data_IF_337776057754
#
_entry.id   IF_337776057754
#
_cell.length_a   1.000
_cell.length_b   1.000
_cell.length_c   1.000
_cell.angle_alpha   90.00
_cell.angle_beta   90.00
_cell.angle_gamma   90.00
#
_symmetry.space_group_name_H-M   'P 1'
#
loop_
_entity.id
_entity.type
_entity.pdbx_description
1 polymer ?
#
# COMPACT_ATOMS: atom_id res chain seq x y z
N UNK A 1 -24.20 4.93 7.53
CA UNK A 1 -23.02 4.81 6.46
C UNK A 1 -22.75 6.68 5.77
N UNK A 2 -24.02 7.41 5.76
CA UNK A 2 -23.95 8.52 5.18
C UNK A 2 -23.92 9.88 5.98
N UNK A 3 -23.98 9.74 7.50
CA UNK A 3 -23.63 10.74 8.13
C UNK A 3 -21.78 10.79 7.88
N UNK A 4 -21.06 9.13 8.52
CA UNK A 4 -20.00 9.15 8.19
C UNK A 4 -19.10 10.03 6.98
N UNK A 5 -19.94 9.74 5.71
CA UNK A 5 -19.27 9.87 4.41
C UNK A 5 -18.90 11.51 4.44
N UNK A 6 -20.38 12.21 4.90
CA UNK A 6 -20.66 13.51 5.55
C UNK A 6 -19.95 14.00 5.96
N UNK A 7 -18.86 13.49 7.06
CA UNK A 7 -17.93 14.56 7.83
C UNK A 7 -16.54 13.94 7.15
N UNK A 8 -16.31 12.99 6.50
CA UNK A 8 -14.69 12.91 5.87
C UNK A 8 -15.42 13.47 4.56
N UNK A 9 -15.77 13.63 4.08
CA UNK A 9 -16.00 15.01 2.64
C UNK A 9 -15.77 16.34 3.40
N UNK A 10 -16.41 16.42 4.19
CA UNK A 10 -15.96 17.97 4.84
C UNK A 10 -14.38 18.32 5.58
N UNK A 11 -13.84 17.25 6.06
CA UNK A 11 -12.52 17.40 6.65
C UNK A 11 -11.69 17.10 5.43
N UNK A 12 -11.92 16.71 4.28
CA UNK A 12 -11.69 16.02 2.80
C UNK A 12 -11.06 17.60 2.43
N UNK A 13 -12.04 18.25 2.09
CA UNK A 13 -11.84 19.68 2.00
C UNK A 13 -11.25 20.58 2.77
N UNK A 14 -10.74 20.27 3.76
CA UNK A 14 -9.79 21.04 4.66
C UNK A 14 -8.91 20.54 4.34
N UNK A 15 -8.10 19.22 3.90
CA UNK A 15 -7.16 19.10 4.08
C UNK A 15 -6.34 19.34 2.34
N UNK A 16 -7.20 19.29 1.51
CA UNK A 16 -7.29 19.45 0.18
C UNK A 16 -6.37 21.29 0.41
N UNK A 17 -7.00 21.84 0.57
CA UNK A 17 -6.70 23.31 0.87
C UNK A 17 -5.33 23.66 1.53
N UNK A 18 -5.09 22.48 2.69
CA UNK A 18 -3.78 22.43 3.36
C UNK A 18 -2.46 21.84 2.30
N UNK A 19 -2.92 21.10 1.51
CA UNK A 19 -1.88 20.38 0.31
C UNK A 19 -1.85 21.76 -1.16
N UNK A 20 -2.94 22.49 -1.12
CA UNK A 20 -2.85 23.88 -1.99
C UNK A 20 -1.96 24.67 -1.93
N UNK A 21 -1.81 24.85 -0.22
CA UNK A 21 -1.25 26.30 0.42
C UNK A 21 0.41 25.70 0.95
N UNK A 22 0.56 24.42 0.70
CA UNK A 22 1.98 23.99 0.85
C UNK A 22 2.17 23.70 -0.46
N UNK A 23 1.39 23.83 -1.94
CA UNK A 23 2.00 23.89 -3.11
C UNK A 23 2.42 25.72 -3.19
N UNK A 24 2.03 26.21 -3.11
CA UNK A 24 1.75 27.62 -3.12
C UNK A 24 3.22 28.30 -2.08
N UNK A 25 4.02 27.68 -1.36
CA UNK A 25 4.60 28.53 -0.31
C UNK A 25 6.49 28.54 -1.10
N UNK A 26 6.98 29.38 -1.18
CA UNK A 26 8.45 29.65 -1.82
C UNK A 26 9.04 28.67 -0.77
N UNK A 27 10.13 27.98 -1.03
CA UNK A 27 10.56 26.96 -0.22
C UNK A 27 9.82 26.05 0.09
N UNK A 28 8.82 25.62 -0.55
CA UNK A 28 7.79 24.05 -0.07
C UNK A 28 8.03 22.85 -0.63
N UNK A 29 9.19 22.83 -1.05
CA UNK A 29 9.19 21.17 -2.01
C UNK A 29 9.41 20.27 -0.91
N UNK A 30 10.10 20.33 0.31
CA UNK A 30 10.75 19.43 1.41
C UNK A 30 8.97 19.65 2.81
N UNK A 31 8.38 20.66 2.57
CA UNK A 31 7.03 20.26 3.33
C UNK A 31 5.78 19.66 2.72
N UNK A 32 5.68 19.44 1.64
CA UNK A 32 5.06 19.04 0.38
C UNK A 32 5.15 17.40 0.76
N UNK A 33 6.62 16.96 0.62
CA UNK A 33 6.65 15.81 1.19
C UNK A 33 6.67 15.17 2.37
N UNK A 34 6.67 15.87 3.35
CA UNK A 34 6.43 15.34 4.60
C UNK A 34 4.79 15.59 5.09
N UNK A 35 3.98 15.96 4.15
CA UNK A 35 2.46 16.65 4.39
C UNK A 35 2.26 15.30 3.55
N UNK A 36 2.84 15.09 2.26
CA UNK A 36 2.39 13.77 1.31
C UNK A 36 2.43 12.48 2.26
N UNK A 37 3.76 12.56 2.77
CA UNK A 37 3.71 11.07 4.01
C UNK A 37 3.07 11.11 4.73
N UNK A 38 2.96 11.86 5.55
CA UNK A 38 1.54 11.79 6.34
C UNK A 38 0.14 11.21 6.26
N UNK A 39 -0.03 11.94 4.87
CA UNK A 39 -0.99 11.44 4.25
C UNK A 39 -0.81 9.92 3.84
N UNK A 40 -0.04 9.89 3.17
CA UNK A 40 0.09 7.72 2.93
C UNK A 40 0.28 7.14 4.65
N UNK A 41 0.78 7.35 5.63
CA UNK A 41 1.25 7.00 6.58
C UNK A 41 -0.07 6.73 7.32
N UNK A 42 -0.86 7.72 7.35
CA UNK A 42 -2.51 8.00 8.35
C UNK A 42 -3.42 7.26 7.45
N UNK A 43 -2.78 6.87 6.03
CA UNK A 43 -3.78 6.00 5.18
C UNK A 43 -4.76 6.52 4.40
N UNK A 44 -4.91 7.44 4.33
CA UNK A 44 -5.69 8.69 3.47
C UNK A 44 -5.25 9.48 2.60
N UNK A 45 -4.26 8.81 1.95
CA UNK A 45 -3.53 9.77 0.28
C UNK A 45 -4.45 9.56 -1.08
N UNK A 46 -4.99 8.02 -0.75
CA UNK A 46 -6.28 7.87 -2.09
C UNK A 46 -7.17 8.53 -2.21
N UNK A 47 -7.13 9.78 -1.34
CA UNK A 47 -8.17 10.93 -1.54
C UNK A 47 -7.60 12.01 -2.42
N UNK A 48 -6.40 12.09 -2.75
CA UNK A 48 -5.56 13.13 -3.37
C UNK A 48 -5.08 12.92 -3.98
N UNK A 49 -5.35 11.84 -4.34
CA UNK A 49 -3.91 10.76 -5.86
C UNK A 49 -3.66 11.82 -6.71
N UNK A 50 -4.29 12.49 -7.39
CA UNK A 50 -4.28 13.46 -8.62
C UNK A 50 -2.85 14.75 -8.01
N UNK A 51 -3.93 15.64 -6.86
CA UNK A 51 -3.10 16.50 -6.22
C UNK A 51 -1.44 15.70 -5.54
N UNK A 52 -1.41 14.62 -5.00
CA UNK A 52 0.06 14.10 -4.95
C UNK A 52 0.84 14.19 -6.04
N UNK A 53 0.34 13.37 -7.05
CA UNK A 53 1.18 13.20 -8.21
C UNK A 53 1.61 14.34 -9.00
N UNK A 54 0.74 15.64 -8.87
CA UNK A 54 0.77 16.78 -9.86
C UNK A 54 2.25 17.48 -8.74
N UNK A 55 1.95 17.67 -7.52
CA UNK A 55 3.01 18.03 -6.58
C UNK A 55 4.53 17.03 -6.70
N UNK A 56 4.21 15.60 -6.46
CA UNK A 56 5.76 15.27 -6.90
C UNK A 56 6.55 15.22 -7.88
N UNK A 57 5.34 15.84 -9.22
CA UNK A 57 5.72 15.87 -10.25
C UNK A 57 7.07 17.18 -10.67
N UNK A 58 6.21 18.58 -9.75
CA UNK A 58 7.06 19.39 -9.75
C UNK A 58 7.88 19.45 -8.54
N UNK A 59 8.12 18.62 -7.98
CA UNK A 59 9.25 18.50 -6.93
C UNK A 59 10.21 17.48 -7.66
N UNK A 60 9.84 16.82 -7.98
CA UNK A 60 10.55 15.50 -9.36
C UNK A 60 11.28 17.00 -10.06
N UNK A 61 10.86 17.73 -10.58
CA UNK A 61 11.43 18.20 -11.75
C UNK A 61 12.27 19.41 -11.23
N UNK A 62 12.02 19.73 -10.03
CA UNK A 62 12.79 21.11 -9.74
C UNK A 62 14.18 20.33 -8.81
N UNK A 63 13.99 19.19 -8.37
CA UNK A 63 15.33 18.36 -7.56
C UNK A 63 15.77 18.09 -8.33
N UNK A 64 15.61 17.45 -9.78
CA UNK A 64 16.79 16.73 -10.73
C UNK A 64 18.43 18.11 -10.72
N UNK A 65 17.92 18.87 -10.07
CA UNK A 65 19.47 20.17 -10.49
C UNK A 65 20.07 20.33 -9.12
N UNK A 66 19.26 19.84 -7.94
CA UNK A 66 19.16 20.62 -7.02
C UNK A 66 19.45 19.56 -5.50
N UNK A 67 19.19 18.35 -5.43
CA UNK A 67 19.32 17.57 -3.83
C UNK A 67 20.51 17.45 -3.70
N UNK A 68 21.43 17.75 -4.32
CA UNK A 68 22.51 16.94 -4.20
C UNK A 68 23.44 18.24 -3.80
N UNK A 69 23.34 19.93 -3.97
CA UNK A 69 23.97 20.62 -3.87
C UNK A 69 22.98 21.23 -2.95
N UNK A 70 21.92 21.40 -2.12
CA UNK A 70 21.19 21.48 -0.79
C UNK A 70 21.85 21.14 0.34
N UNK A 71 21.95 21.78 1.69
CA UNK A 71 22.44 21.79 2.71
C UNK A 71 21.28 20.73 3.83
N UNK A 72 20.57 19.76 2.86
CA UNK A 72 19.30 19.20 3.34
C UNK A 72 19.72 18.07 4.09
N UNK A 73 18.94 18.27 5.53
CA UNK A 73 19.69 16.51 6.36
C UNK A 73 19.33 15.41 5.87
N UNK A 74 20.23 13.81 6.72
CA UNK A 74 19.84 12.83 6.31
C UNK A 74 18.11 12.59 6.18
N UNK A 75 17.31 13.10 6.95
CA UNK A 75 15.68 12.73 7.18
C UNK A 75 15.44 13.55 5.79
N UNK A 76 15.35 14.62 5.76
CA UNK A 76 14.74 15.17 4.40
C UNK A 76 15.19 14.61 2.94
N UNK A 77 16.16 14.57 2.66
CA UNK A 77 16.79 13.53 2.06
C UNK A 77 16.42 11.85 1.69
N UNK A 78 16.49 11.62 2.85
CA UNK A 78 16.06 9.71 2.72
C UNK A 78 14.80 10.29 2.84
N UNK A 79 13.48 10.87 3.24
CA UNK A 79 12.50 10.79 3.01
C UNK A 79 11.86 11.16 1.52
N UNK A 80 11.96 12.62 0.88
CA UNK A 80 12.11 12.84 -0.66
C UNK A 80 12.03 11.73 -1.46
N UNK A 81 13.53 11.28 -1.23
CA UNK A 81 13.79 10.13 -2.58
C UNK A 81 13.22 8.64 -1.55
N UNK A 82 12.45 8.64 -0.94
CA UNK A 82 11.51 7.15 -0.29
C UNK A 82 10.11 7.60 -1.22
N UNK A 83 9.31 8.64 -0.75
CA UNK A 83 8.00 9.04 -1.28
C UNK A 83 8.41 8.94 -2.92
N UNK A 84 9.25 9.78 -3.89
CA UNK A 84 9.23 10.12 -4.80
C UNK A 84 9.34 8.12 -5.61
N UNK A 85 10.46 8.03 -5.06
CA UNK A 85 10.60 6.22 -5.81
C UNK A 85 9.51 5.62 -5.35
N UNK A 86 8.76 5.60 -4.49
CA UNK A 86 7.18 5.42 -4.27
C UNK A 86 5.92 5.13 -4.62
N UNK A 87 6.28 6.46 -5.70
CA UNK A 87 5.30 7.00 -7.00
C UNK A 87 5.77 6.32 -8.30
N UNK A 88 6.90 5.86 -7.97
CA UNK A 88 7.78 5.45 -9.21
C UNK A 88 8.53 6.73 -10.21
N UNK A 89 9.11 7.54 -9.44
CA UNK A 89 10.01 8.34 -10.27
C UNK A 89 11.36 7.93 -9.81
N UNK A 90 12.15 7.79 -10.86
CA UNK A 90 13.49 7.32 -10.97
C UNK A 90 14.54 7.96 -10.48
N UNK A 91 14.49 8.30 -8.75
CA UNK A 91 15.58 9.40 -8.63
C UNK A 91 16.89 8.56 -8.03
N UNK A 92 17.80 9.33 -8.76
CA UNK A 92 19.74 8.60 -8.66
C UNK A 92 19.84 8.83 -6.65
N UNK A 93 20.61 7.25 -6.33
CA UNK A 93 21.11 7.19 -4.82
C UNK A 93 22.23 8.38 -4.76
N UNK A 94 22.52 8.71 -5.65
CA UNK A 94 23.87 9.41 -5.63
C UNK A 94 24.29 10.77 -4.47
N UNK A 95 22.48 11.51 -4.13
CA UNK A 95 22.19 12.18 -3.01
C UNK A 95 22.96 12.03 -1.88
N UNK A 96 22.53 10.36 -1.72
CA UNK A 96 23.31 9.83 -0.56
C UNK A 96 24.97 10.10 0.05
N UNK A 97 25.72 9.84 -1.13
CA UNK A 97 27.32 10.16 -1.06
C UNK A 97 27.56 11.25 -0.29
N UNK A 98 26.74 12.64 -0.04
CA UNK A 98 27.07 13.23 0.79
C UNK A 98 26.73 13.42 2.49
N UNK A 99 26.40 11.88 2.82
CA UNK A 99 26.49 11.23 3.76
C UNK A 99 27.37 10.44 4.21
N UNK A 100 28.36 10.27 3.17
CA UNK A 100 29.50 9.15 3.79
C UNK A 100 30.53 10.30 3.80
N UNK A 101 31.48 9.31 4.72
CA UNK A 101 33.12 10.00 4.93
C UNK A 101 34.17 10.28 4.20
N UNK A 102 34.68 10.77 3.16
CA UNK A 102 35.63 11.18 1.98
C UNK A 102 36.59 10.28 2.03
N UNK A 103 37.13 9.75 3.42
CA UNK A 103 38.56 9.10 3.89
C UNK A 103 38.09 7.80 4.07
N UNK A 104 37.28 6.77 4.56
CA UNK A 104 36.35 5.59 4.98
C UNK A 104 35.95 5.48 3.86
N UNK A 105 34.72 6.32 3.20
CA UNK A 105 33.98 5.72 2.23
C UNK A 105 32.69 5.19 3.10
N UNK A 106 32.39 5.29 4.33
CA UNK A 106 31.48 4.67 5.47
C UNK A 106 30.28 6.00 5.35
N UNK A 107 29.23 5.74 5.79
CA UNK A 107 28.48 6.75 6.76
C UNK A 107 28.71 7.45 8.09
N UNK A 108 28.82 8.76 8.03
CA UNK A 108 29.22 9.30 8.67
C UNK A 108 29.01 9.20 10.28
N UNK A 109 29.74 9.15 11.26
CA UNK A 109 29.41 8.55 12.57
C UNK A 109 28.73 10.13 13.27
N UNK A 110 28.48 11.07 13.09
CA UNK A 110 27.80 12.11 13.25
C UNK A 110 26.28 11.78 12.84
N UNK A 111 25.91 10.75 12.26
CA UNK A 111 24.38 10.66 11.57
C UNK A 111 24.24 9.80 12.65
N UNK A 112 24.57 9.22 13.77
CA UNK A 112 24.27 8.22 14.64
C UNK A 112 23.28 9.01 15.90
N UNK A 113 23.43 9.92 15.73
CA UNK A 113 22.44 10.94 16.88
C UNK A 113 21.06 11.44 16.33
N UNK A 114 21.01 11.26 14.72
CA UNK A 114 19.51 11.70 14.13
C UNK A 114 19.06 10.40 14.02
N UNK A 115 18.32 10.09 14.53
CA UNK A 115 17.26 8.51 15.05
C UNK A 115 16.18 9.02 13.91
N UNK A 116 15.98 9.81 13.81
CA UNK A 116 14.78 10.27 12.89
C UNK A 116 14.99 10.28 11.37
N UNK A 117 16.27 10.68 10.86
CA UNK A 117 17.20 10.20 9.33
C UNK A 117 17.53 9.35 9.44
N UNK A 118 17.88 8.48 10.73
CA UNK A 118 18.55 6.98 10.34
C UNK A 118 16.92 6.20 9.72
N UNK A 119 16.03 6.42 10.56
CA UNK A 119 14.89 5.72 10.30
C UNK A 119 14.68 5.73 8.86
N UNK A 120 14.25 6.90 8.82
CA UNK A 120 13.80 7.54 7.38
C UNK A 120 14.90 6.87 6.21
N UNK A 121 16.24 6.60 6.42
CA UNK A 121 17.24 6.61 5.57
C UNK A 121 16.91 4.84 5.36
N UNK A 122 16.48 3.78 6.65
CA UNK A 122 16.11 2.86 6.71
C UNK A 122 15.11 2.14 6.02
N UNK A 123 14.33 3.08 5.61
CA UNK A 123 12.82 2.96 4.90
C UNK A 123 13.25 3.43 3.40
N UNK A 124 14.18 4.30 2.93
CA UNK A 124 14.40 4.89 1.82
C UNK A 124 15.24 3.35 1.22
N UNK A 125 15.77 2.38 1.88
CA UNK A 125 16.90 1.79 1.63
C UNK A 125 16.05 0.42 1.04
N UNK A 126 14.63 0.10 1.63
CA UNK A 126 14.07 -0.93 1.22
C UNK A 126 13.59 -0.87 -0.28
N UNK A 127 13.82 0.86 -1.00
CA UNK A 127 13.24 0.97 -2.55
C UNK A 127 14.47 1.18 -3.47
N UNK A 128 15.77 0.33 -3.08
CA UNK A 128 17.10 0.22 -4.02
C UNK A 128 16.48 -0.63 -4.86
N UNK A 129 17.33 -0.36 -5.93
CA UNK A 129 17.29 -1.40 -7.43
C UNK A 129 18.56 -2.02 -7.59
N UNK A 130 18.85 -2.91 -8.61
CA UNK A 130 20.25 -4.26 -8.14
C UNK A 130 21.36 -2.45 -9.21
N UNK A 131 22.61 -2.79 -8.55
CA UNK A 131 23.26 -2.12 -9.33
C UNK A 131 23.58 -1.03 -7.96
N UNK A 132 22.68 -0.69 -6.79
CA UNK A 132 22.79 0.79 -6.35
C UNK A 132 23.45 0.36 -4.63
N UNK A 133 25.03 -0.15 -4.83
CA UNK A 133 25.28 -0.60 -3.27
C UNK A 133 25.58 0.16 -2.55
N UNK A 134 25.69 1.74 -2.47
CA UNK A 134 25.30 2.51 -1.16
C UNK A 134 23.87 2.67 -0.40
N UNK A 135 22.99 2.14 -1.02
CA UNK A 135 21.86 1.29 -0.34
C UNK A 135 21.57 0.38 0.41
N UNK A 136 22.74 -0.65 -0.27
CA UNK A 136 22.48 -1.41 0.53
C UNK A 136 23.40 -1.19 1.90
N UNK A 137 24.78 -0.27 1.75
CA UNK A 137 25.26 -0.38 3.05
C UNK A 137 24.53 0.46 3.68
N UNK A 138 23.48 1.63 3.12
CA UNK A 138 22.83 2.28 3.87
C UNK A 138 21.64 1.79 4.67
N UNK A 139 21.42 0.23 4.30
CA UNK A 139 20.25 -0.86 4.96
C UNK A 139 21.06 -1.38 6.24
N UNK A 140 22.21 -1.89 5.76
CA UNK A 140 23.28 -2.13 6.84
C UNK A 140 23.63 -1.45 7.76
N UNK A 141 23.96 -0.23 7.70
CA UNK A 141 24.43 1.01 9.01
C UNK A 141 22.93 0.97 9.30
N UNK A 142 21.65 1.74 8.92
CA UNK A 142 20.84 1.51 9.47
C UNK A 142 20.40 1.02 10.03
N UNK A 143 20.00 -0.21 9.71
CA UNK A 143 19.70 -1.55 10.62
C UNK A 143 20.31 -1.56 11.74
N UNK A 144 22.12 -1.38 11.69
CA UNK A 144 23.17 -1.52 13.05
C UNK A 144 22.34 -0.88 13.66
N UNK A 145 22.40 0.71 13.54
CA UNK A 145 21.91 1.90 14.43
C UNK A 145 20.74 1.57 15.22
N UNK A 146 19.57 0.62 14.60
CA UNK A 146 18.21 1.06 15.01
C UNK A 146 18.04 -0.03 15.82
N UNK A 147 19.03 -1.21 15.82
CA UNK A 147 19.11 -2.60 16.18
C UNK A 147 18.56 -2.34 17.74
N UNK A 148 18.94 -0.94 18.25
CA UNK A 148 19.32 -0.76 19.66
C UNK A 148 17.38 -0.35 20.02
N UNK A 149 16.67 0.21 19.47
CA UNK A 149 15.26 0.73 19.51
C UNK A 149 14.21 -0.30 18.87
N UNK A 150 14.43 -1.66 19.04
CA UNK A 150 13.77 -2.69 18.90
C UNK A 150 12.47 -2.69 17.69
N UNK A 151 12.94 -2.79 16.54
CA UNK A 151 11.89 -2.70 15.16
C UNK A 151 11.80 -3.77 14.87
N UNK A 152 10.44 -3.82 15.30
CA UNK A 152 10.06 -6.09 14.45
C UNK A 152 9.56 -5.51 13.04
N UNK A 153 10.11 -6.34 12.59
CA UNK A 153 10.91 -5.88 10.83
C UNK A 153 9.37 -6.59 10.41
N UNK A 154 7.89 -6.21 10.72
CA UNK A 154 6.76 -6.74 10.19
C UNK A 154 6.50 -5.92 8.88
N UNK A 155 6.66 -6.39 7.64
CA UNK A 155 5.93 -5.79 6.03
C UNK A 155 4.67 -6.12 6.42
N UNK A 156 3.92 -4.93 7.18
CA UNK A 156 2.84 -4.72 7.22
C UNK A 156 1.70 -4.73 6.57
N UNK A 157 0.51 -4.74 5.99
CA UNK A 157 -0.24 -4.25 5.20
C UNK A 157 -0.57 -2.69 5.31
N UNK A 158 -0.62 -2.32 4.42
CA UNK A 158 -0.95 -0.62 4.45
C UNK A 158 -1.87 -0.33 5.54
N UNK A 159 -2.76 -0.30 5.45
CA UNK A 159 -4.32 -0.90 6.50
C UNK A 159 -3.74 -1.11 7.48
N UNK A 160 -3.23 -1.79 7.93
CA UNK A 160 -2.51 -2.40 9.38
C UNK A 160 -1.46 -1.33 10.07
N UNK A 161 -0.71 -1.04 8.83
CA UNK A 161 0.13 0.08 9.31
C UNK A 161 0.01 1.14 9.70
N UNK A 162 -1.53 1.61 8.89
CA UNK A 162 -2.27 3.44 8.97
C UNK A 162 -2.61 3.26 10.81
N UNK A 163 -3.47 2.09 11.13
CA UNK A 163 -3.67 2.00 12.13
C UNK A 163 -3.09 2.49 13.40
N UNK A 164 -1.71 1.48 13.32
CA UNK A 164 -0.80 1.71 13.80
C UNK A 164 -0.21 3.29 14.29
N UNK A 165 -0.23 3.85 12.91
CA UNK A 165 0.88 4.83 12.76
C UNK A 165 -0.61 6.37 13.39
N UNK A 166 -2.06 5.94 12.82
CA UNK A 166 -2.91 7.00 13.39
C UNK A 166 -2.53 7.27 15.49
N UNK A 167 -2.33 5.88 15.84
CA UNK A 167 -2.44 5.61 17.07
C UNK A 167 -0.72 6.67 17.80
N UNK A 168 0.42 6.02 17.05
CA UNK A 168 1.60 7.13 17.15
C UNK A 168 1.40 8.34 17.21
N UNK A 169 0.71 9.48 16.07
CA UNK A 169 0.77 10.48 15.62
C UNK A 169 -0.30 11.05 16.70
N UNK A 170 -1.42 10.05 17.17
CA UNK A 170 -1.99 11.11 18.33
C UNK A 170 -1.21 11.24 19.09
N UNK A 171 -0.40 10.73 19.59
CA UNK A 171 0.56 11.12 20.90
C UNK A 171 1.72 12.03 20.84
N UNK A 172 2.62 12.69 19.07
CA UNK A 172 2.73 13.43 18.95
C UNK A 172 2.56 15.19 19.14
N UNK A 173 3.23 15.82 19.74
CA UNK A 173 3.07 16.95 20.68
C UNK A 173 2.78 17.93 18.90
N UNK A 174 3.61 17.72 17.85
CA UNK A 174 3.47 18.40 16.71
C UNK A 174 2.29 18.56 15.68
N UNK A 175 1.73 17.26 16.21
CA UNK A 175 0.37 16.43 15.27
C UNK A 175 -0.42 18.03 14.93
N UNK A 176 -1.06 17.61 14.01
CA UNK A 176 -2.41 18.27 12.95
C UNK A 176 -3.85 17.70 13.32
N UNK A 177 -4.70 18.38 14.17
CA UNK A 177 -5.43 17.76 14.89
C UNK A 177 -6.84 17.49 13.86
N UNK A 178 -6.05 18.41 12.65
CA UNK A 178 -7.19 18.67 11.17
C UNK A 178 -6.74 16.75 10.66
N UNK A 179 -5.75 16.99 10.39
CA UNK A 179 -5.18 15.54 9.51
C UNK A 179 -5.24 14.12 10.65
N UNK A 180 -5.31 13.93 11.98
CA UNK A 180 -5.90 13.05 12.86
C UNK A 180 -7.18 13.43 13.12
N UNK A 181 -7.55 13.86 12.89
CA UNK A 181 -9.41 13.97 12.72
C UNK A 181 -9.92 13.27 11.95
N UNK A 182 -9.33 13.66 10.65
CA UNK A 182 -9.60 13.28 8.91
C UNK A 182 -9.08 11.87 8.94
N UNK A 183 -7.90 11.17 9.32
CA UNK A 183 -7.61 10.32 9.51
C UNK A 183 -8.72 8.99 10.36
N UNK A 184 -9.00 9.14 11.43
CA UNK A 184 -9.77 8.43 12.40
C UNK A 184 -10.84 8.23 11.78
N UNK A 185 -11.60 9.36 11.14
CA UNK A 185 -13.31 9.19 10.64
C UNK A 185 -12.95 8.73 9.12
N UNK A 186 -11.87 8.95 8.51
CA UNK A 186 -11.90 7.81 7.51
C UNK A 186 -11.40 6.33 8.14
N UNK A 187 -10.89 6.38 8.54
CA UNK A 187 -10.46 4.64 8.89
C UNK A 187 -11.68 3.87 9.34
N UNK A 188 -12.55 4.50 10.36
CA UNK A 188 -13.73 4.29 10.56
C UNK A 188 -14.96 4.12 9.66
N UNK A 189 -14.86 5.04 8.30
CA UNK A 189 -15.56 4.61 7.65
C UNK A 189 -15.74 3.69 6.47
N UNK A 190 -13.90 3.13 6.68
CA UNK A 190 -13.97 2.16 5.70
C UNK A 190 -13.79 1.10 6.04
N UNK A 191 -13.48 0.82 7.81
CA UNK A 191 -13.65 -0.36 8.18
C UNK A 191 -15.16 -0.81 8.33
N UNK A 192 -16.09 0.44 8.37
CA UNK A 192 -17.38 -0.11 8.55
C UNK A 192 -17.88 -0.60 6.91
N UNK A 193 -17.40 -0.65 6.10
CA UNK A 193 -17.63 -0.80 4.75
C UNK A 193 -17.05 -2.29 4.38
N UNK A 194 -15.85 -2.63 5.35
CA UNK A 194 -15.47 -4.13 5.29
C UNK A 194 -15.91 -4.55 5.95
N UNK A 195 -16.16 -4.42 7.33
CA UNK A 195 -17.57 -5.28 7.86
C UNK A 195 -18.71 -5.65 6.93
N UNK A 196 -19.67 -4.64 6.63
CA UNK A 196 -20.43 -5.18 5.40
C UNK A 196 -20.23 -6.02 4.46
N UNK A 197 -18.96 -5.73 3.82
CA UNK A 197 -18.52 -6.59 2.39
C UNK A 197 -18.45 -8.08 3.37
N UNK A 198 -17.55 -8.14 4.51
CA UNK A 198 -17.37 -9.17 4.81
C UNK A 198 -18.20 -10.22 5.20
N UNK A 199 -19.87 -9.28 5.49
CA UNK A 199 -20.56 -9.96 6.03
C UNK A 199 -21.25 -10.71 4.52
N UNK A 200 -21.24 -9.73 3.55
CA UNK A 200 -21.65 -10.10 2.50
C UNK A 200 -20.98 -11.13 1.71
N UNK A 201 -19.79 -11.56 2.14
CA UNK A 201 -19.10 -12.49 1.38
C UNK A 201 -18.76 -13.76 2.28
N UNK A 202 -19.41 -13.83 3.60
CA UNK A 202 -19.51 -14.95 4.74
C UNK A 202 -20.91 -15.33 4.27
N UNK A 203 -22.04 -14.50 4.10
CA UNK A 203 -23.19 -15.26 3.85
C UNK A 203 -23.19 -15.62 2.14
N UNK A 204 -22.63 -14.99 0.94
CA UNK A 204 -22.29 -16.27 -0.06
C UNK A 204 -21.55 -17.45 0.13
N UNK A 205 -20.42 -17.78 0.94
CA UNK A 205 -19.75 -18.56 1.22
C UNK A 205 -20.58 -19.48 1.87
N UNK A 206 -21.68 -19.58 2.84
CA UNK A 206 -22.38 -20.22 3.58
C UNK A 206 -23.30 -20.69 2.67
N UNK A 207 -24.01 -20.18 1.84
CA UNK A 207 -25.25 -20.04 1.04
C UNK A 207 -24.16 -21.38 -0.32
N UNK A 208 -23.17 -20.86 -0.65
CA UNK A 208 -22.50 -22.41 -1.26
C UNK A 208 -23.07 -23.97 -0.80
N UNK A 209 -23.03 -23.69 0.80
CA UNK A 209 -23.55 -25.32 0.92
C UNK A 209 -22.16 -25.93 1.49
N UNK A 210 -21.06 -25.74 0.48
CA UNK A 210 -19.99 -26.53 0.15
C UNK A 210 -19.28 -26.49 1.72
N UNK A 211 -19.54 -25.96 2.47
CA UNK A 211 -18.57 -26.01 3.76
C UNK A 211 -19.03 -27.56 4.68
N UNK A 212 -20.50 -27.74 4.12
CA UNK A 212 -20.93 -29.34 4.80
C UNK A 212 -20.59 -29.85 4.16
N UNK A 213 -20.17 -30.15 2.96
CA UNK A 213 -20.22 -31.24 1.65
C UNK A 213 -18.81 -31.52 2.12
N UNK A 214 -18.01 -30.65 2.38
CA UNK A 214 -16.45 -30.80 2.02
C UNK A 214 -15.36 -30.42 3.07
N UNK A 215 -15.82 -31.30 4.39
CA UNK A 215 -15.93 -31.48 5.64
C UNK A 215 -14.16 -31.36 5.81
N UNK A 216 -13.31 -31.97 4.73
CA UNK A 216 -11.93 -31.73 5.11
C UNK A 216 -11.06 -30.97 4.92
N UNK A 217 -12.32 -29.54 4.21
CA UNK A 217 -11.49 -28.28 3.49
C UNK A 217 -11.37 -27.44 4.66
N UNK A 218 -10.40 -26.47 5.02
CA UNK A 218 -10.00 -25.59 5.58
C UNK A 218 -11.84 -24.20 5.48
N UNK A 219 -12.15 -23.68 6.57
CA UNK A 219 -12.93 -22.83 6.65
C UNK A 219 -12.25 -21.63 6.94
N UNK A 220 -11.98 -20.36 6.08
CA UNK A 220 -11.17 -19.86 6.53
C UNK A 220 -11.58 -18.26 5.59
N UNK A 221 -12.87 -18.11 5.15
CA UNK A 221 -12.87 -16.86 4.49
C UNK A 221 -13.42 -15.61 4.67
N UNK A 222 -12.95 -15.45 6.22
CA UNK A 222 -12.75 -14.05 7.00
C UNK A 222 -11.20 -13.51 6.71
N UNK A 223 -10.24 -14.60 6.80
CA UNK A 223 -8.77 -14.26 6.33
C UNK A 223 -8.69 -13.96 5.19
N UNK A 224 -9.11 -14.74 4.16
CA UNK A 224 -8.99 -15.03 2.62
C UNK A 224 -9.85 -13.34 2.06
N UNK A 225 -10.59 -12.54 2.97
CA UNK A 225 -11.49 -11.12 2.87
C UNK A 225 -10.05 -10.33 3.34
N UNK A 226 -9.60 -10.47 4.42
CA UNK A 226 -8.72 -9.89 4.87
C UNK A 226 -7.76 -9.86 4.16
N UNK A 227 -6.90 -10.63 3.87
CA UNK A 227 -6.06 -10.73 2.98
C UNK A 227 -6.33 -9.63 1.58
N UNK A 228 -7.70 -9.78 1.08
CA UNK A 228 -8.40 -9.11 -0.15
C UNK A 228 -7.80 -7.21 0.30
N UNK A 229 -8.10 -7.21 1.63
CA UNK A 229 -8.09 -5.47 1.76
C UNK A 229 -6.96 -5.23 2.20
N UNK A 230 -6.32 -6.38 2.66
CA UNK A 230 -4.58 -5.71 2.56
C UNK A 230 -3.76 -5.33 1.54
N UNK A 231 -4.24 -5.73 0.30
CA UNK A 231 -3.45 -5.20 -1.38
C UNK A 231 -4.90 -4.26 -1.96
N UNK A 232 -6.16 -3.91 -1.41
CA UNK A 232 -6.87 -3.32 -1.96
C UNK A 232 -7.79 -2.16 -1.14
N UNK A 233 -7.57 -1.39 0.07
CA UNK A 233 -8.43 -1.06 1.74
C UNK A 233 -9.40 0.20 1.09
N UNK A 234 -9.29 0.61 -0.38
CA UNK A 234 -9.69 1.89 -0.81
C UNK A 234 -11.11 1.38 -0.69
N UNK A 235 -12.04 2.62 -0.41
CA UNK A 235 -13.22 2.65 -0.68
C UNK A 235 -14.25 2.21 -2.33
N UNK A 236 -13.64 2.63 -3.10
CA UNK A 236 -14.09 2.20 -4.47
C UNK A 236 -13.63 0.92 -4.91
N UNK A 237 -12.75 -0.24 -4.56
CA UNK A 237 -12.23 -1.44 -4.93
C UNK A 237 -12.73 -2.30 -4.20
N UNK A 238 -14.18 -2.08 -4.00
CA UNK A 238 -15.69 -3.25 -3.53
C UNK A 238 -15.55 -4.22 -3.84
N UNK A 239 -15.65 -4.27 -5.68
CA UNK A 239 -15.61 -5.32 -6.77
C UNK A 239 -14.28 -6.11 -6.63
N UNK A 240 -13.33 -5.62 -6.85
CA UNK A 240 -11.92 -6.17 -6.31
C UNK A 240 -11.40 -6.99 -4.96
N UNK A 241 -12.64 -6.18 -3.41
CA UNK A 241 -12.09 -7.38 -2.69
C UNK A 241 -13.12 -8.64 -2.88
N UNK A 242 -14.02 -8.05 -2.72
CA UNK A 242 -15.28 -9.08 -2.82
C UNK A 242 -14.72 -10.53 -3.99
N UNK A 243 -14.25 -10.00 -5.23
CA UNK A 243 -13.92 -10.88 -6.22
C UNK A 243 -12.54 -11.72 -5.63
N UNK A 244 -11.76 -11.16 -5.02
CA UNK A 244 -10.10 -11.73 -4.54
C UNK A 244 -10.70 -12.80 -3.86
N UNK A 245 -11.61 -12.35 -2.47
CA UNK A 245 -12.00 -13.26 -1.58
C UNK A 245 -12.66 -14.66 -2.42
N UNK A 246 -13.65 -14.38 -3.05
CA UNK A 246 -14.45 -15.53 -3.68
C UNK A 246 -13.76 -16.54 -4.40
N UNK A 247 -12.96 -15.73 -5.04
CA UNK A 247 -11.30 -15.96 -6.04
C UNK A 247 -10.54 -17.22 -5.29
N UNK A 248 -9.88 -16.91 -3.96
CA UNK A 248 -8.99 -16.73 -2.86
C UNK A 248 -9.97 -18.02 -1.95
N UNK A 249 -11.42 -18.36 -1.95
CA UNK A 249 -11.57 -19.39 -1.11
C UNK A 249 -12.02 -20.48 -2.32
N UNK A 250 -11.92 -20.21 -3.57
CA UNK A 250 -12.22 -21.56 -4.70
C UNK A 250 -10.90 -22.05 -4.76
N UNK A 251 -9.60 -20.93 -4.72
CA UNK A 251 -8.17 -21.77 -4.86
C UNK A 251 -8.11 -22.60 -3.66
N UNK A 252 -8.33 -21.93 -2.50
CA UNK A 252 -7.87 -22.81 -1.32
C UNK A 252 -8.71 -23.93 -1.01
N UNK A 253 -9.67 -24.02 -1.38
CA UNK A 253 -10.70 -25.46 -1.85
C UNK A 253 -9.33 -26.86 -2.67
N UNK A 254 -9.90 -25.96 -3.75
CA UNK A 254 -8.81 -26.40 -4.96
C UNK A 254 -7.39 -26.68 -4.19
N UNK A 255 -6.42 -26.30 -3.48
CA UNK A 255 -5.54 -26.25 -2.96
C UNK A 255 -5.52 -27.76 -1.80
N UNK A 256 -6.88 -27.11 -0.96
CA UNK A 256 -6.82 -28.50 0.25
C UNK A 256 -7.08 -30.06 -0.63
N UNK A 257 -7.69 -29.88 -1.86
CA UNK A 257 -8.31 -31.43 -2.42
C UNK A 257 -6.67 -31.65 -2.93
N UNK A 258 -5.79 -31.01 -3.35
CA UNK A 258 -4.62 -31.35 -4.05
C UNK A 258 -3.73 -32.18 -3.02
N UNK A 259 -3.38 -31.42 -1.79
CA UNK A 259 -2.49 -31.32 -0.77
C UNK A 259 -2.83 -32.13 0.06
N UNK A 260 -3.77 -32.38 0.62
CA UNK A 260 -4.43 -33.26 1.88
C UNK A 260 -5.81 -34.74 1.20
N UNK A 261 -6.17 -34.11 0.33
CA UNK A 261 -7.43 -35.10 0.23
C UNK A 261 -7.74 -35.88 -0.94
N UNK A 262 -7.28 -35.70 -1.93
CA UNK A 262 -7.86 -36.31 -3.50
C UNK A 262 -6.44 -37.56 -3.67
N UNK A 263 -6.51 -38.37 -4.49
CA UNK A 263 -5.58 -39.59 -4.70
C UNK A 263 -5.08 -39.29 -6.09
N UNK A 264 -3.91 -39.31 -6.24
CA UNK A 264 -3.36 -39.29 -7.68
C UNK A 264 -4.03 -39.45 -8.70
N UNK A 265 -4.68 -40.56 -8.94
CA UNK A 265 -5.69 -41.21 -9.74
C UNK A 265 -7.25 -40.13 -9.97
N UNK A 266 -7.44 -39.47 -8.71
CA UNK A 266 -8.92 -38.75 -8.77
C UNK A 266 -7.84 -36.90 -9.13
N UNK A 267 -7.22 -36.65 -8.95
CA UNK A 267 -6.37 -35.41 -9.08
C UNK A 267 -5.88 -35.50 -10.32
N UNK A 268 -5.90 -36.46 -10.80
CA UNK A 268 -5.87 -37.01 -12.57
C UNK A 268 -6.82 -36.13 -13.39
N UNK A 269 -7.44 -36.76 -12.94
CA UNK A 269 -9.32 -36.90 -13.44
C UNK A 269 -9.53 -35.49 -13.01
N UNK A 270 -9.81 -35.06 -11.97
CA UNK A 270 -10.07 -33.34 -11.45
C UNK A 270 -9.21 -32.73 -12.59
N UNK A 271 -7.59 -32.50 -12.46
CA UNK A 271 -7.08 -31.73 -13.46
C UNK A 271 -7.73 -32.01 -15.09
N UNK A 272 -7.84 -32.96 -15.43
CA UNK A 272 -8.75 -33.23 -16.76
C UNK A 272 -9.56 -32.57 -17.17
N UNK A 273 -10.58 -32.68 -16.20
CA UNK A 273 -11.78 -32.12 -16.27
C UNK A 273 -11.78 -30.42 -16.07
N UNK A 274 -10.66 -29.71 -15.41
CA UNK A 274 -10.53 -28.11 -15.68
C UNK A 274 -9.85 -27.86 -17.07
N UNK A 275 -9.28 -28.96 -17.54
CA UNK A 275 -8.04 -28.60 -18.82
C UNK A 275 -9.31 -28.64 -19.77
N UNK A 276 -10.53 -29.38 -19.59
CA UNK A 276 -11.46 -29.85 -20.97
C UNK A 276 -11.89 -28.65 -20.80
N UNK A 277 -12.79 -28.17 -19.80
CA UNK A 277 -13.61 -26.89 -19.86
C UNK A 277 -12.94 -25.41 -19.92
N UNK A 278 -11.69 -25.38 -20.18
CA UNK A 278 -11.09 -24.13 -20.60
C UNK A 278 -10.80 -24.28 -21.98
N UNK A 279 -10.63 -25.53 -22.88
CA UNK A 279 -10.93 -25.62 -23.69
C UNK A 279 -11.72 -25.31 -24.52
N UNK A 280 -13.14 -26.00 -24.05
CA UNK A 280 -14.44 -25.78 -24.46
C UNK A 280 -14.87 -24.00 -24.54
N UNK A 281 -14.26 -23.55 -23.43
CA UNK A 281 -14.75 -22.17 -23.23
C UNK A 281 -14.05 -21.16 -24.26
N UNK A 282 -12.59 -21.07 -24.62
CA UNK A 282 -12.11 -20.58 -25.30
C UNK A 282 -12.44 -20.80 -27.30
N UNK A 283 -13.37 -22.19 -27.19
CA UNK A 283 -14.04 -22.71 -28.98
C UNK A 283 -15.29 -21.72 -28.65
N UNK A 284 -16.04 -21.47 -26.99
CA UNK A 284 -17.35 -20.67 -27.16
C UNK A 284 -17.08 -19.18 -27.23
N UNK A 285 -16.24 -18.40 -26.75
CA UNK A 285 -15.45 -16.96 -27.41
C UNK A 285 -14.78 -17.18 -28.28
N UNK A 286 -14.56 -17.94 -29.14
CA UNK A 286 -13.99 -17.38 -30.43
C UNK A 286 -15.32 -17.68 -31.53
N UNK A 287 -16.42 -18.72 -30.95
CA UNK A 287 -17.39 -18.41 -31.98
C UNK A 287 -18.51 -17.74 -31.44
N UNK A 288 -18.06 -16.50 -31.06
CA UNK A 288 -19.01 -15.80 -30.91
C UNK A 288 -18.37 -14.40 -31.08
N UNK A 289 -17.57 -14.30 -31.95
CA UNK A 289 -17.30 -12.85 -33.15
C UNK A 289 -18.41 -12.27 -34.17
N UNK A 290 -19.23 -12.92 -33.89
CA UNK A 290 -20.66 -12.72 -35.05
C UNK A 290 -21.67 -11.43 -34.18
N UNK A 291 -21.30 -11.24 -32.71
CA UNK A 291 -22.65 -9.83 -32.27
C UNK A 291 -21.94 -9.11 -31.78
N UNK A 292 -22.34 -8.10 -32.96
CA UNK A 292 -22.08 -6.52 -32.90
C UNK A 292 -22.13 -5.83 -31.24
N UNK A 293 -21.20 -5.38 -30.52
CA UNK A 293 -21.48 -4.49 -29.36
C UNK A 293 -22.36 -3.34 -29.87
N UNK A 294 -23.67 -2.92 -29.09
CA UNK A 294 -24.46 -2.25 -28.96
C UNK A 294 -25.13 -2.67 -27.87
N UNK A 295 -25.06 -1.68 -26.57
CA UNK A 295 -25.95 -1.59 -25.70
C UNK A 295 -24.90 -2.10 -24.45
N UNK A 296 -24.21 -1.44 -24.15
CA UNK A 296 -23.43 -1.33 -22.69
C UNK A 296 -23.77 0.30 -22.47
N UNK A 297 -23.95 1.18 -22.29
CA UNK A 297 -24.46 2.71 -22.42
C UNK A 297 -25.84 2.91 -21.46
N UNK A 298 -25.92 2.09 -20.45
CA UNK A 298 -27.09 2.38 -19.33
C UNK A 298 -26.67 1.40 -18.23
N UNK A 299 -25.88 1.68 -17.31
CA UNK A 299 -25.74 1.66 -15.52
C UNK A 299 -24.90 2.36 -15.35
#
# INVERSE_FOLDING_TARGET
MEFYRRQVERAKATVEKMLAAASAADGGTFRNVELINLLERLGVSYHFEAQIEDQLRLIFEQSLSDVTERDDGLYSVSLAFRVLRQHGYRVPCDAFHKFKDLKTGEFKECLRRDVRGILSLYEASHLRLHGEPILEEALSFSRQQLKEYSATNDKSARRIDSWRYISFYAQEESRDETLLRFAKLDFNFVQLMHQNELAFVSRWWRDTGLQEKLLYARDRIVELYFWATGSHYEPHKVVSRIAAAKFAKMVSLVDDTYDAYGTPEELQLFTEAFKRYHENTICFTNGVTGIRTKDLSTI
#
